data_IF_487206286985
#
_entry.id   IF_487206286985
#
_cell.length_a   1.000
_cell.length_b   1.000
_cell.length_c   1.000
_cell.angle_alpha   90.00
_cell.angle_beta   90.00
_cell.angle_gamma   90.00
#
_symmetry.space_group_name_H-M   'P 1'
#
loop_
_entity.id
_entity.type
_entity.pdbx_description
1 polymer ?
#
# COMPACT_ATOMS: atom_id res chain seq x y z
N UNK A 1 -21.60 3.75 14.01
CA UNK A 1 -20.31 3.44 13.52
C UNK A 1 -20.70 4.30 11.87
N UNK A 2 -19.95 5.30 11.86
CA UNK A 2 -20.12 5.76 10.13
C UNK A 2 -19.57 4.87 9.11
N UNK A 3 -19.71 4.28 8.39
CA UNK A 3 -19.25 3.32 7.05
C UNK A 3 -18.34 4.68 6.36
N UNK A 4 -17.36 4.22 5.96
CA UNK A 4 -16.35 5.14 5.10
C UNK A 4 -16.45 4.69 3.67
N UNK A 5 -16.60 5.24 2.31
CA UNK A 5 -16.92 5.33 0.99
C UNK A 5 -15.44 4.27 0.82
N UNK A 6 -15.44 3.99 -0.30
CA UNK A 6 -14.16 3.71 -1.00
C UNK A 6 -13.80 5.17 -1.27
N UNK A 7 -14.56 6.47 -1.90
CA UNK A 7 -14.16 7.70 -2.00
C UNK A 7 -13.13 8.46 -0.48
N UNK A 8 -13.49 8.02 0.65
CA UNK A 8 -13.20 8.49 1.31
C UNK A 8 -11.76 7.67 1.99
N UNK A 9 -11.50 6.52 1.59
CA UNK A 9 -10.24 5.90 1.88
C UNK A 9 -9.23 6.58 0.42
N UNK A 10 -9.52 6.89 -0.41
CA UNK A 10 -8.84 7.62 -1.91
C UNK A 10 -8.46 8.83 -1.29
N UNK A 11 -9.56 9.63 -0.88
CA UNK A 11 -9.25 10.95 -0.54
C UNK A 11 -8.37 10.92 0.59
N UNK A 12 -8.03 9.81 1.43
CA UNK A 12 -6.68 9.96 2.45
C UNK A 12 -5.76 9.65 2.21
N UNK A 13 -5.79 8.16 1.08
CA UNK A 13 -4.51 7.80 0.01
C UNK A 13 -3.85 8.98 -0.50
N UNK A 14 -4.72 10.30 -1.05
CA UNK A 14 -4.38 11.47 -1.41
C UNK A 14 -3.98 12.89 -0.63
N UNK A 15 -4.17 12.29 0.67
CA UNK A 15 -3.98 13.02 1.80
C UNK A 15 -2.40 12.79 1.93
N UNK A 16 -2.26 11.83 2.20
CA UNK A 16 -0.59 10.20 2.22
C UNK A 16 0.05 11.32 0.78
N UNK A 17 -0.44 11.43 -0.02
CA UNK A 17 0.07 11.42 -1.39
C UNK A 17 0.99 13.21 -1.24
N UNK A 18 0.08 14.13 -1.13
CA UNK A 18 0.26 15.28 -0.62
C UNK A 18 1.88 15.44 0.41
N UNK A 19 1.81 14.45 0.99
CA UNK A 19 3.56 14.44 1.64
C UNK A 19 4.92 14.01 0.96
N UNK A 20 4.63 13.65 0.37
CA UNK A 20 5.59 13.11 -0.54
C UNK A 20 6.35 14.29 -1.56
N UNK A 21 8.11 14.46 -1.08
CA UNK A 21 8.45 15.33 -1.70
C UNK A 21 8.96 14.99 -3.23
N UNK A 22 8.16 16.50 -3.72
CA UNK A 22 8.52 16.60 -5.27
C UNK A 22 9.57 16.53 -5.66
N UNK A 23 9.61 14.85 -6.64
CA UNK A 23 11.03 15.47 -7.17
C UNK A 23 10.77 14.88 -9.14
N UNK A 24 11.68 15.42 -9.98
CA UNK A 24 11.36 15.45 -11.37
C UNK A 24 11.26 14.23 -11.62
N UNK A 25 12.05 12.89 -11.11
CA UNK A 25 12.08 11.49 -11.34
C UNK A 25 11.09 10.46 -10.97
N UNK A 26 10.18 10.87 -9.53
CA UNK A 26 9.54 10.30 -9.00
C UNK A 26 8.00 10.83 -8.57
N UNK A 27 6.91 9.93 -9.56
CA UNK A 27 5.25 10.40 -9.12
C UNK A 27 5.49 10.74 -7.36
N UNK A 28 4.47 11.41 -6.78
CA UNK A 28 3.65 11.38 -5.14
C UNK A 28 2.55 10.88 -5.76
N UNK A 29 2.93 9.60 -5.26
CA UNK A 29 1.97 8.50 -4.87
C UNK A 29 1.68 8.48 -3.33
N UNK A 30 0.33 7.88 -2.85
CA UNK A 30 -0.29 7.87 -1.54
C UNK A 30 -0.82 6.28 -1.58
N UNK A 31 -0.98 5.43 -0.61
CA UNK A 31 -1.27 4.21 -0.64
C UNK A 31 -1.59 4.60 1.16
N UNK A 32 -2.71 3.58 1.17
CA UNK A 32 -2.96 2.51 2.42
C UNK A 32 -3.75 1.52 2.38
N UNK A 33 -3.72 0.63 3.26
CA UNK A 33 -4.07 -0.47 4.16
C UNK A 33 -5.15 -0.56 4.67
N UNK A 34 -6.37 -1.17 4.35
CA UNK A 34 -7.97 -1.03 5.31
C UNK A 34 -7.98 -2.13 5.32
N UNK A 35 -8.98 -2.34 7.04
CA UNK A 35 -10.00 -3.80 6.97
C UNK A 35 -10.82 -3.05 7.13
N UNK A 36 -12.30 -2.92 6.81
CA UNK A 36 -13.19 -2.20 6.03
C UNK A 36 -14.15 -2.37 7.70
N UNK A 37 -14.13 -3.55 8.14
CA UNK A 37 -15.11 -4.65 9.10
C UNK A 37 -14.11 -4.24 10.47
N UNK A 38 -12.97 -3.45 10.07
CA UNK A 38 -12.68 -3.08 11.66
C UNK A 38 -13.21 -1.63 12.43
N UNK A 39 -12.99 -1.63 13.75
CA UNK A 39 -13.73 -0.32 14.11
C UNK A 39 -12.48 0.29 14.07
N UNK A 40 -11.34 0.18 13.57
CA UNK A 40 -10.34 1.12 13.11
C UNK A 40 -9.56 0.39 12.11
N UNK A 41 -10.44 1.30 11.06
CA UNK A 41 -9.74 0.21 9.64
C UNK A 41 -8.54 0.69 8.94
N UNK A 42 -7.87 1.62 9.42
CA UNK A 42 -6.46 2.11 8.85
C UNK A 42 -5.57 1.42 9.37
N UNK A 43 -4.64 0.36 8.76
CA UNK A 43 -4.02 -0.58 9.40
C UNK A 43 -2.46 -0.18 8.84
N UNK A 44 -2.30 0.85 7.95
CA UNK A 44 -1.21 1.53 7.66
C UNK A 44 -1.42 2.27 6.41
N UNK A 45 -0.33 3.40 6.55
CA UNK A 45 -0.04 4.01 5.72
C UNK A 45 1.02 4.68 4.68
N UNK A 46 0.79 4.48 3.65
CA UNK A 46 2.69 5.17 3.10
C UNK A 46 2.41 6.21 1.83
N UNK A 47 3.23 6.68 1.71
CA UNK A 47 3.86 7.69 0.76
C UNK A 47 4.79 7.51 -0.09
N UNK A 48 5.15 7.62 -1.27
CA UNK A 48 6.45 8.27 -2.01
C UNK A 48 7.78 8.78 -1.21
N UNK A 49 8.74 8.02 -0.90
CA UNK A 49 10.08 8.32 -0.07
C UNK A 49 9.57 8.66 0.96
N UNK A 50 8.43 7.92 1.72
CA UNK A 50 8.51 8.00 3.70
C UNK A 50 9.45 7.28 4.25
N UNK A 51 10.10 6.26 3.62
CA UNK A 51 11.01 5.44 4.38
C UNK A 51 12.30 5.43 3.75
N UNK A 52 13.01 5.52 4.16
CA UNK A 52 14.60 5.89 3.72
C UNK A 52 15.03 4.56 2.27
N UNK A 53 16.16 5.70 1.60
CA UNK A 53 15.73 4.38 0.07
C UNK A 53 14.65 4.89 -1.09
N UNK A 54 15.14 4.39 -1.86
CA UNK A 54 14.16 4.38 -3.40
C UNK A 54 12.91 3.64 -3.22
N UNK A 55 11.88 4.33 -2.30
CA UNK A 55 10.64 3.60 -1.42
C UNK A 55 9.32 4.31 -1.99
N UNK A 56 8.23 3.12 -2.95
CA UNK A 56 7.19 3.73 -3.12
C UNK A 56 6.28 3.59 -1.92
N UNK A 57 4.93 3.68 -2.42
CA UNK A 57 4.05 4.38 -1.22
C UNK A 57 3.08 3.06 -1.25
N UNK A 58 3.41 2.00 -1.45
CA UNK A 58 2.70 0.60 -1.73
C UNK A 58 3.79 -0.20 -0.25
N UNK A 59 4.97 0.20 -1.12
CA UNK A 59 6.16 -0.59 -0.08
C UNK A 59 5.82 0.01 1.33
N UNK A 60 5.83 1.80 1.80
CA UNK A 60 6.00 2.08 2.90
C UNK A 60 4.94 1.81 3.41
N UNK A 61 3.38 1.62 3.01
CA UNK A 61 2.74 0.84 3.60
C UNK A 61 2.75 -0.59 4.91
N UNK A 62 3.53 -0.73 3.42
CA UNK A 62 3.46 -2.56 3.91
C UNK A 62 4.59 -2.99 5.16
N UNK A 63 5.97 -1.96 5.03
CA UNK A 63 7.32 -2.00 5.63
C UNK A 63 5.91 -1.06 6.99
N UNK A 64 5.52 -0.10 7.47
CA UNK A 64 5.22 0.01 8.89
C UNK A 64 4.31 -1.02 9.49
N UNK A 65 3.20 -1.52 8.37
CA UNK A 65 2.44 -2.36 8.91
C UNK A 65 3.09 -3.53 9.80
N UNK A 66 4.40 -4.00 8.65
CA UNK A 66 5.58 -5.19 9.21
C UNK A 66 6.06 -4.93 10.72
N UNK A 67 6.61 -3.57 10.73
CA UNK A 67 7.43 -3.12 11.56
C UNK A 67 6.66 -3.26 12.92
N UNK A 68 4.85 -2.36 12.81
CA UNK A 68 4.22 -2.53 13.77
C UNK A 68 3.81 -3.85 14.83
N UNK A 69 4.46 -4.57 14.19
CA UNK A 69 3.89 -6.46 14.41
C UNK A 69 5.74 -6.66 14.38
N UNK A 70 6.10 -6.38 13.89
CA UNK A 70 8.12 -6.61 14.68
C UNK A 70 8.09 -7.84 13.56
N UNK A 71 7.69 -8.11 12.17
CA UNK A 71 7.92 -8.78 11.28
C UNK A 71 8.39 -8.30 10.30
N UNK A 72 8.81 -9.74 9.55
CA UNK A 72 9.40 -8.94 7.88
C UNK A 72 8.66 -8.84 7.13
N UNK A 73 8.70 -7.84 5.78
CA UNK A 73 7.70 -7.26 5.14
C UNK A 73 7.29 -8.37 4.81
N UNK A 74 8.07 -9.60 4.03
CA UNK A 74 7.67 -10.99 3.00
C UNK A 74 6.53 -11.60 4.01
N UNK A 75 6.32 -11.57 5.15
CA UNK A 75 5.39 -12.01 5.64
C UNK A 75 4.19 -11.28 6.43
N UNK A 76 4.41 -10.29 5.96
CA UNK A 76 2.92 -9.78 6.47
C UNK A 76 1.72 -10.06 6.29
N UNK A 77 1.56 -10.41 5.12
CA UNK A 77 0.43 -11.05 4.62
C UNK A 77 -0.26 -11.77 6.11
N UNK A 78 0.61 -12.60 6.58
CA UNK A 78 0.21 -13.99 7.86
C UNK A 78 -0.66 -13.04 8.64
N UNK A 79 -0.35 -11.70 8.83
CA UNK A 79 -0.89 -10.70 9.80
C UNK A 79 -2.42 -10.10 9.63
N UNK A 80 -2.75 -10.17 8.00
CA UNK A 80 -3.63 -9.46 7.58
C UNK A 80 -5.12 -9.83 7.78
N UNK A 81 -5.98 -8.89 8.51
CA UNK A 81 -7.10 -9.07 8.33
C UNK A 81 -7.71 -9.88 6.86
N UNK A 82 -8.80 -10.81 6.76
CA UNK A 82 -9.35 -11.07 6.16
C UNK A 82 -10.20 -10.57 4.51
N UNK A 83 -10.62 -9.31 5.06
CA UNK A 83 -10.97 -7.89 4.69
C UNK A 83 -9.84 -7.03 3.71
N UNK A 84 -8.80 -7.42 3.93
CA UNK A 84 -7.64 -6.44 4.09
C UNK A 84 -7.80 -5.89 2.28
N UNK A 85 -7.94 -4.64 2.28
CA UNK A 85 -7.49 -3.54 0.55
C UNK A 85 -6.58 -2.79 0.96
N UNK A 86 -6.12 -2.68 -0.29
CA UNK A 86 -5.11 -1.61 -0.50
C UNK A 86 -5.87 -0.33 -1.10
N UNK A 87 -5.67 0.83 -1.03
CA UNK A 87 -5.88 2.11 -1.91
C UNK A 87 -4.44 2.49 -2.76
N UNK A 88 -4.66 2.75 -3.46
CA UNK A 88 -2.95 3.53 -3.97
C UNK A 88 -3.73 4.40 -5.32
N UNK A 89 -3.17 5.34 -5.25
CA UNK A 89 -3.40 6.48 -5.66
C UNK A 89 -3.19 6.82 -7.65
N UNK A 90 -1.82 6.03 -7.18
CA UNK A 90 -1.71 5.22 -9.00
C UNK A 90 -1.67 3.63 -8.87
N UNK A 91 -2.00 3.30 -10.10
CA UNK A 91 -1.42 1.84 -10.10
C UNK A 91 0.29 1.17 -9.69
N UNK A 92 -0.34 0.37 -8.91
CA UNK A 92 1.22 -0.30 -8.82
C UNK A 92 2.11 -0.57 -9.60
N UNK A 93 3.50 -0.54 -9.95
CA UNK A 93 4.06 -0.33 -10.98
C UNK A 93 4.68 -2.27 -11.21
N UNK A 94 4.60 -2.90 -12.31
CA UNK A 94 5.04 -4.11 -12.40
C UNK A 94 6.48 -4.30 -12.66
N UNK A 95 7.02 -3.24 -13.08
CA UNK A 95 8.62 -3.05 -13.33
C UNK A 95 9.50 -1.67 -12.52
N UNK A 96 10.48 -1.90 -11.71
CA UNK A 96 11.15 -1.10 -11.01
C UNK A 96 12.51 -0.97 -12.08
N UNK A 97 13.05 0.23 -12.60
CA UNK A 97 14.35 0.64 -12.78
C UNK A 97 15.44 0.44 -12.24
N UNK A 98 15.29 0.94 -10.54
CA UNK A 98 15.85 0.64 -9.74
C UNK A 98 16.32 -1.29 -9.82
N UNK A 99 15.70 -2.01 -9.82
CA UNK A 99 16.20 -3.73 -9.54
C UNK A 99 15.58 -3.95 -8.23
N UNK A 100 14.76 -2.89 -7.74
CA UNK A 100 13.78 -3.63 -6.55
C UNK A 100 12.40 -4.32 -6.89
N UNK A 101 11.97 -4.86 -5.83
CA UNK A 101 10.74 -5.57 -6.53
C UNK A 101 10.00 -4.81 -6.56
N UNK A 102 9.08 -4.88 -7.64
CA UNK A 102 7.96 -4.30 -7.91
C UNK A 102 6.58 -4.39 -7.14
N UNK A 103 5.85 -3.02 -7.00
CA UNK A 103 4.68 -3.32 -6.12
C UNK A 103 3.45 -4.28 -6.81
N UNK A 104 3.28 -4.46 -7.55
CA UNK A 104 2.33 -5.65 -7.75
C UNK A 104 2.90 -7.11 -7.39
N UNK A 105 4.23 -6.91 -7.34
CA UNK A 105 4.96 -8.30 -6.65
C UNK A 105 4.55 -8.28 -5.63
N UNK A 106 5.04 -7.44 -4.58
CA UNK A 106 4.81 -6.78 -3.25
C UNK A 106 3.04 -7.45 -3.03
N UNK A 107 2.15 -6.92 -3.67
CA UNK A 107 0.94 -7.10 -2.95
C UNK A 107 0.78 -9.06 -3.81
N UNK A 108 1.38 -8.93 -4.47
CA UNK A 108 0.58 -11.15 -4.34
C UNK A 108 1.98 -11.87 -3.76
N UNK A 109 3.16 -11.38 -2.88
CA UNK A 109 3.97 -12.03 -1.66
C UNK A 109 2.64 -11.89 -0.48
N UNK A 110 1.78 -11.03 -0.60
CA UNK A 110 0.99 -10.73 0.95
C UNK A 110 0.28 -11.92 0.51
N UNK A 111 -0.82 -12.35 -0.61
CA UNK A 111 -1.39 -13.25 -0.60
C UNK A 111 -1.02 -14.85 -0.98
N UNK A 112 0.70 -14.93 -1.18
CA UNK A 112 1.73 -16.13 -1.09
C UNK A 112 1.65 -16.53 0.07
N UNK A 113 2.29 -15.67 0.95
CA UNK A 113 2.82 -15.65 2.36
C UNK A 113 1.85 -15.52 3.48
N UNK A 114 0.95 -15.46 3.48
CA UNK A 114 -0.56 -15.06 4.14
C UNK A 114 -0.43 -16.56 5.19
N UNK A 115 -0.25 -17.70 4.99
CA UNK A 115 -0.35 -19.16 5.91
C UNK A 115 -2.04 -19.31 5.92
N UNK A 116 -2.41 -18.77 6.99
CA UNK A 116 -4.03 -19.15 7.22
C UNK A 116 -4.96 -17.82 6.81
N UNK A 117 -4.21 -16.78 6.64
CA UNK A 117 -4.91 -15.24 6.18
C UNK A 117 -4.93 -15.11 4.38
N UNK A 118 -5.49 -14.22 4.06
CA UNK A 118 -5.89 -13.89 2.81
C UNK A 118 -5.20 -12.77 1.90
N UNK A 119 -3.96 -12.05 3.15
CA UNK A 119 -3.57 -11.19 2.36
C UNK A 119 -4.42 -9.67 1.63
N UNK A 120 -3.54 -9.34 0.75
CA UNK A 120 -4.18 -7.97 0.11
C UNK A 120 -5.44 -9.06 -0.79
N UNK A 121 -6.63 -9.12 -1.06
CA UNK A 121 -7.79 -9.41 -1.97
C UNK A 121 -7.87 -8.25 -2.83
N UNK A 122 -8.19 -6.97 -2.88
CA UNK A 122 -8.66 -6.11 -3.29
C UNK A 122 -7.90 -5.10 -3.43
N UNK A 123 -7.71 -4.43 -4.54
CA UNK A 123 -6.45 -3.23 -5.05
C UNK A 123 -7.74 -2.47 -5.68
N UNK A 124 -7.84 -0.67 -5.29
CA UNK A 124 -8.51 0.23 -5.96
C UNK A 124 -7.36 1.52 -5.92
N UNK A 125 -7.29 1.48 -7.17
CA UNK A 125 -6.58 2.92 -8.09
C UNK A 125 -7.01 3.93 -8.38
N UNK A 126 -6.25 5.12 -8.17
CA UNK A 126 -6.55 6.47 -7.91
C UNK A 126 -6.81 6.44 -9.87
N UNK A 127 -5.38 6.16 -10.47
CA UNK A 127 -5.58 6.62 -11.82
C UNK A 127 -4.39 5.50 -11.92
N UNK A 128 -4.14 5.10 -13.62
CA UNK A 128 -3.49 4.03 -14.05
C UNK A 128 -2.27 4.69 -14.14
N UNK A 129 -1.24 3.66 -14.46
CA UNK A 129 0.31 4.16 -14.53
C UNK A 129 0.60 4.82 -15.51
N UNK A 130 0.68 6.24 -16.47
CA UNK A 130 0.92 6.85 -17.42
C UNK A 130 2.10 5.75 -18.42
N UNK A 131 1.50 5.45 -19.60
CA UNK A 131 1.76 4.65 -20.30
C UNK A 131 3.13 5.68 -21.27
N UNK A 132 4.40 4.98 -21.38
CA UNK A 132 5.73 5.59 -21.77
C UNK A 132 5.68 5.90 -23.56
#
# INVERSE_FOLDING_TARGET
MTQHTHQDYMRLALTEARKSPPKPTNYCVGAILVSPSSPHPILATGYTLELPGNTHAEQCALLKLAQSMNISEEHVGSIMPEDTVLYTTMEPCDLRNSGNLPCTERVLLTTRNSGEHKGIRKVYIGVKEPEK
#
